data_IF_513660970659
#
_entry.id   IF_513660970659
#
_cell.length_a   1.000
_cell.length_b   1.000
_cell.length_c   1.000
_cell.angle_alpha   90.00
_cell.angle_beta   90.00
_cell.angle_gamma   90.00
#
_symmetry.space_group_name_H-M   'P 1'
#
loop_
_entity.id
_entity.type
_entity.pdbx_description
1 polymer ?
#
# COMPACT_ATOMS: atom_id res chain seq x y z
N UNK A 1 22.40 -5.30 1.09
CA UNK A 1 22.99 -4.10 1.25
C UNK A 1 22.13 -2.92 1.35
N UNK A 2 21.69 -2.59 0.13
CA UNK A 2 20.40 -1.43 0.04
C UNK A 2 19.42 -1.50 1.44
N UNK A 3 18.85 -2.52 1.93
CA UNK A 3 18.56 -2.22 3.28
C UNK A 3 18.85 -1.33 4.29
N UNK A 4 20.16 -1.99 4.32
CA UNK A 4 21.53 -1.55 5.42
C UNK A 4 21.51 -0.17 5.16
N UNK A 5 21.97 0.30 4.52
CA UNK A 5 21.69 2.08 3.88
C UNK A 5 20.56 2.75 3.83
N UNK A 6 19.40 2.49 3.38
CA UNK A 6 18.39 3.38 3.74
C UNK A 6 18.44 3.13 5.05
N UNK A 7 18.31 2.49 5.88
CA UNK A 7 18.21 2.50 7.37
C UNK A 7 18.62 3.77 8.18
N UNK A 8 19.61 4.00 7.40
CA UNK A 8 20.47 5.22 8.36
C UNK A 8 19.52 6.66 7.44
N UNK A 9 18.91 6.44 6.95
CA UNK A 9 18.05 7.45 6.31
C UNK A 9 16.42 7.79 6.51
N UNK A 10 16.24 6.36 6.86
CA UNK A 10 14.25 6.20 6.67
C UNK A 10 14.25 5.84 8.07
N UNK A 11 13.00 6.03 8.38
CA UNK A 11 12.26 4.92 9.94
C UNK A 11 11.34 4.41 9.16
N UNK A 12 10.86 4.02 8.30
CA UNK A 12 10.09 2.74 7.40
C UNK A 12 11.33 2.56 5.83
N UNK A 13 11.17 1.14 6.03
CA UNK A 13 12.06 0.51 4.88
C UNK A 13 10.12 0.02 4.07
N UNK A 14 10.26 0.47 2.70
CA UNK A 14 9.14 -0.30 2.00
C UNK A 14 9.56 -1.57 1.11
N UNK A 15 9.08 -2.52 1.18
CA UNK A 15 9.90 -3.59 0.49
C UNK A 15 8.63 -3.45 -0.48
N UNK A 16 8.40 -4.06 -1.77
CA UNK A 16 7.84 -3.73 -3.08
C UNK A 16 6.38 -5.17 -3.41
N UNK A 17 5.54 -4.42 -4.00
CA UNK A 17 4.78 -5.36 -4.44
C UNK A 17 5.19 -6.65 -5.03
N UNK A 18 6.28 -6.46 -5.81
CA UNK A 18 6.98 -7.88 -6.83
C UNK A 18 8.23 -8.65 -5.71
N UNK A 19 8.64 -8.13 -4.64
CA UNK A 19 9.11 -8.58 -4.07
C UNK A 19 8.44 -9.18 -2.87
N UNK A 20 7.43 -8.98 -2.22
CA UNK A 20 6.83 -9.33 -1.21
C UNK A 20 7.31 -10.89 -0.86
N UNK A 21 7.62 -11.91 -1.34
CA UNK A 21 7.72 -13.17 -1.37
C UNK A 21 9.71 -13.42 -1.26
N UNK A 22 10.11 -12.71 -1.48
CA UNK A 22 11.71 -12.51 -1.58
C UNK A 22 12.24 -12.81 -0.30
N UNK A 23 13.34 -13.66 0.29
CA UNK A 23 13.18 -14.15 1.88
C UNK A 23 14.62 -12.87 2.22
N UNK A 24 15.40 -12.54 1.30
CA UNK A 24 16.52 -12.10 1.50
C UNK A 24 16.52 -10.95 2.08
N UNK A 25 15.48 -10.26 0.73
CA UNK A 25 15.40 -8.82 1.01
C UNK A 25 14.27 -8.87 2.39
N UNK A 26 13.29 -9.58 2.52
CA UNK A 26 12.39 -9.38 4.29
C UNK A 26 13.71 -9.36 5.53
N UNK A 27 14.58 -10.44 5.32
CA UNK A 27 15.75 -10.73 6.40
C UNK A 27 16.36 -9.70 6.59
N UNK A 28 16.86 -9.14 5.40
CA UNK A 28 18.17 -8.25 5.54
C UNK A 28 17.22 -6.73 5.62
N UNK A 29 15.99 -6.48 5.47
CA UNK A 29 14.88 -5.29 6.13
C UNK A 29 14.72 -5.57 7.52
N UNK A 30 14.37 -6.69 7.84
CA UNK A 30 14.26 -6.90 9.52
C UNK A 30 15.19 -6.44 10.18
N UNK A 31 16.17 -7.34 10.01
CA UNK A 31 17.96 -6.54 10.87
C UNK A 31 17.96 -5.82 10.66
N UNK A 32 17.56 -4.65 10.20
CA UNK A 32 17.81 -2.85 10.65
C UNK A 32 16.71 -2.50 11.95
N UNK A 33 15.77 -3.52 12.26
CA UNK A 33 15.15 -3.25 13.31
C UNK A 33 14.16 -1.32 13.08
N UNK A 34 14.10 -1.38 11.98
CA UNK A 34 13.34 -0.02 11.38
C UNK A 34 11.73 -0.81 10.94
N UNK A 35 11.14 0.10 11.03
CA UNK A 35 9.35 -0.25 10.70
C UNK A 35 9.66 -0.99 8.96
N UNK A 36 8.71 -2.18 9.02
CA UNK A 36 9.04 -2.66 7.47
C UNK A 36 7.53 -2.46 7.09
N UNK A 37 7.42 -1.89 6.23
CA UNK A 37 6.43 -1.80 5.28
C UNK A 37 6.07 -3.03 4.69
N UNK A 38 5.05 -4.05 3.93
CA UNK A 38 5.41 -5.05 3.06
C UNK A 38 4.50 -4.91 2.13
N UNK A 39 4.24 -4.40 0.91
CA UNK A 39 3.13 -4.02 -0.06
C UNK A 39 2.83 -5.90 -0.80
N UNK A 40 1.40 -6.01 -0.58
CA UNK A 40 1.01 -7.33 -1.11
C UNK A 40 0.97 -7.21 -2.52
N UNK A 41 1.98 -8.60 -2.78
CA UNK A 41 2.13 -8.32 -3.91
C UNK A 41 0.50 -8.76 -4.94
N UNK A 42 0.45 -8.36 -5.86
CA UNK A 42 -0.80 -8.09 -6.88
C UNK A 42 -1.36 -9.44 -7.36
N UNK A 43 -0.43 -10.79 -7.25
CA UNK A 43 -0.30 -11.80 -7.17
C UNK A 43 -0.67 -13.23 -5.83
N UNK A 44 -0.90 -12.22 -4.77
CA UNK A 44 -1.15 -13.01 -3.26
C UNK A 44 -2.34 -12.77 -3.30
N UNK A 45 -2.91 -13.32 -2.17
CA UNK A 45 -4.36 -13.64 -1.54
C UNK A 45 -4.49 -12.63 -0.04
N UNK A 46 -4.58 -12.39 0.60
CA UNK A 46 -4.63 -11.26 2.06
C UNK A 46 -3.77 -12.84 2.85
N UNK A 47 -4.60 -13.84 3.12
CA UNK A 47 -4.25 -14.67 3.59
C UNK A 47 -2.75 -15.47 3.54
N UNK A 48 -1.74 -15.51 2.87
CA UNK A 48 -0.99 -15.65 2.59
C UNK A 48 0.51 -14.69 2.52
N UNK A 49 -0.28 -13.22 2.96
CA UNK A 49 1.60 -12.35 4.11
C UNK A 49 1.60 -12.58 5.07
N UNK A 50 0.96 -13.64 5.86
CA UNK A 50 1.22 -13.94 6.98
C UNK A 50 2.74 -15.00 6.57
N UNK A 51 3.02 -15.38 5.55
CA UNK A 51 4.44 -16.13 5.02
C UNK A 51 5.30 -14.73 5.52
N UNK A 52 5.08 -13.51 4.45
CA UNK A 52 6.18 -12.44 4.20
C UNK A 52 6.34 -12.21 6.03
N UNK A 53 5.55 -11.75 6.76
CA UNK A 53 5.59 -11.14 7.84
C UNK A 53 5.86 -11.98 8.84
N UNK A 54 6.46 -13.32 8.61
CA UNK A 54 6.76 -14.07 9.54
C UNK A 54 8.18 -14.30 9.12
N UNK A 55 8.45 -14.31 8.17
CA UNK A 55 9.86 -14.00 7.62
C UNK A 55 10.53 -12.56 8.38
N UNK A 56 9.82 -11.64 8.83
CA UNK A 56 10.45 -10.51 9.08
C UNK A 56 10.52 -10.85 10.87
N UNK A 57 9.45 -11.05 11.39
CA UNK A 57 9.89 -11.84 12.63
C UNK A 57 9.82 -12.52 13.59
N UNK A 58 10.76 -13.57 12.64
CA UNK A 58 11.12 -14.78 12.85
C UNK A 58 12.88 -14.26 12.54
N UNK A 59 12.84 -13.04 11.85
CA UNK A 59 14.27 -12.42 11.86
C UNK A 59 14.44 -11.67 13.43
N UNK A 60 13.47 -11.29 13.94
CA UNK A 60 13.92 -10.63 14.95
C UNK A 60 12.84 -9.58 15.15
N UNK A 61 12.34 -8.57 14.55
CA UNK A 61 11.96 -7.29 14.18
C UNK A 61 10.04 -7.83 13.83
N UNK A 62 9.62 -7.32 15.21
CA UNK A 62 8.20 -7.31 15.33
C UNK A 62 7.68 -5.68 14.99
N UNK A 63 8.14 -4.64 14.30
CA UNK A 63 7.72 -3.11 13.68
C UNK A 63 7.47 -3.65 12.35
N UNK A 64 6.48 -4.78 12.27
CA UNK A 64 6.28 -4.74 10.54
C UNK A 64 4.24 -4.58 10.29
N UNK A 65 4.33 -4.01 9.01
CA UNK A 65 3.04 -3.34 8.71
C UNK A 65 2.67 -3.90 6.83
N UNK A 66 1.72 -3.98 6.88
CA UNK A 66 1.05 -4.71 5.47
C UNK A 66 0.17 -3.39 4.40
N UNK A 67 0.64 -3.21 3.19
CA UNK A 67 -0.01 -2.50 2.23
C UNK A 67 -0.85 -3.05 1.60
N UNK A 68 -1.86 -3.13 1.25
CA UNK A 68 -2.98 -3.41 0.19
C UNK A 68 -3.03 -2.52 -1.03
N UNK A 69 -2.72 -2.90 -2.57
CA UNK A 69 -2.52 -2.11 -3.07
C UNK A 69 -3.17 -3.11 -4.53
N UNK A 70 -4.39 -3.76 -4.41
CA UNK A 70 -5.25 -4.53 -5.01
C UNK A 70 -4.30 -5.38 -5.46
N UNK A 71 -5.46 -6.17 -6.60
CA UNK A 71 -4.88 -8.06 -6.53
C UNK A 71 -5.29 -8.05 -8.10
N UNK A 72 -4.47 -8.06 -8.80
CA UNK A 72 -4.44 -8.38 -10.42
C UNK A 72 -5.67 -9.84 -10.42
N UNK A 73 -6.62 -9.22 -11.47
CA UNK A 73 -7.93 -10.19 -11.98
C UNK A 73 -7.68 -9.86 -13.59
N UNK A 74 -8.38 -11.11 -14.00
CA UNK A 74 -7.98 -11.29 -15.59
C UNK A 74 -8.72 -10.04 -16.43
N UNK A 75 -9.19 -8.85 -15.96
CA UNK A 75 -9.50 -7.83 -17.11
C UNK A 75 -8.75 -6.68 -17.23
N UNK A 76 -7.50 -7.02 -17.18
CA UNK A 76 -6.52 -5.53 -17.12
C UNK A 76 -6.29 -4.61 -15.99
N UNK A 77 -7.16 -5.12 -15.25
CA UNK A 77 -7.76 -4.19 -13.73
C UNK A 77 -6.97 -4.73 -12.78
N UNK A 78 -6.87 -3.75 -12.06
CA UNK A 78 -6.92 -4.22 -9.92
C UNK A 78 -7.91 -3.92 -9.16
N UNK A 79 -8.00 -4.83 -8.63
CA UNK A 79 -9.60 -4.77 -7.68
C UNK A 79 -8.81 -4.98 -6.29
N UNK A 80 -9.44 -4.28 -5.31
CA UNK A 80 -8.99 -3.90 -4.12
C UNK A 80 -10.57 -5.08 -3.13
N UNK A 81 -9.97 -6.22 -2.78
CA UNK A 81 -11.43 -7.02 -2.23
C UNK A 81 -11.07 -6.48 -0.80
N UNK A 82 -12.10 -5.40 -0.04
CA UNK A 82 -12.07 -5.13 1.23
C UNK A 82 -12.61 -6.11 2.41
N UNK A 83 -12.50 -7.21 1.74
CA UNK A 83 -12.79 -8.49 2.92
C UNK A 83 -11.52 -9.25 3.09
N UNK A 84 -10.46 -8.53 2.24
CA UNK A 84 -9.12 -9.24 2.56
C UNK A 84 -8.26 -8.33 3.40
N UNK A 85 -9.09 -6.99 3.44
CA UNK A 85 -8.65 -6.37 4.81
C UNK A 85 -8.36 -6.65 5.79
N UNK A 86 -9.94 -7.33 6.10
CA UNK A 86 -10.41 -8.19 7.57
C UNK A 86 -9.27 -9.31 7.74
N UNK A 87 -8.95 -9.67 6.91
CA UNK A 87 -7.63 -10.72 6.69
C UNK A 87 -6.44 -10.45 7.10
N UNK A 88 -5.81 -9.08 6.22
CA UNK A 88 -4.64 -8.70 6.61
C UNK A 88 -4.82 -8.35 8.28
N UNK A 89 -5.76 -7.62 9.00
CA UNK A 89 -5.59 -6.87 9.93
C UNK A 89 -5.31 -7.62 11.36
N UNK A 90 -5.65 -9.22 11.33
CA UNK A 90 -5.54 -10.07 11.86
C UNK A 90 -4.04 -10.54 11.83
N UNK A 91 -3.34 -10.16 10.53
CA UNK A 91 -1.74 -10.94 10.70
C UNK A 91 -0.73 -9.11 11.07
N UNK A 92 -1.15 -7.85 10.57
CA UNK A 92 -0.53 -6.83 11.03
C UNK A 92 -1.03 -5.67 10.80
N UNK A 93 -1.03 -4.70 11.38
CA UNK A 93 -1.33 -3.42 11.13
C UNK A 93 -1.47 -2.68 9.57
N UNK A 94 -2.73 -2.34 8.67
CA UNK A 94 -3.10 -2.34 7.38
C UNK A 94 -3.32 -1.07 7.08
N UNK A 95 -2.07 -0.91 6.08
CA UNK A 95 -2.40 0.15 5.03
C UNK A 95 -3.26 -0.39 3.59
N UNK A 96 -3.74 0.82 2.89
CA UNK A 96 -4.72 0.80 1.83
C UNK A 96 -3.78 1.96 1.35
N UNK A 97 -3.26 1.79 -0.08
CA UNK A 97 -2.72 2.07 -1.02
C UNK A 97 -3.70 2.58 -2.29
N UNK A 98 -4.19 3.57 -2.14
CA UNK A 98 -5.28 4.18 -2.96
C UNK A 98 -4.67 4.79 -4.25
N UNK A 99 -3.21 4.94 -4.64
CA UNK A 99 -2.54 4.75 -5.79
C UNK A 99 -2.33 4.36 -6.85
N UNK A 100 -1.81 2.82 -6.63
CA UNK A 100 -1.56 1.71 -6.91
C UNK A 100 -2.99 0.89 -7.17
N UNK A 101 -3.48 0.94 -6.32
CA UNK A 101 -4.96 0.00 -6.28
C UNK A 101 -5.82 0.44 -7.47
N UNK A 102 -5.08 1.78 -8.14
CA UNK A 102 -6.11 2.38 -9.39
C UNK A 102 -5.63 2.12 -10.66
N UNK A 103 -4.17 1.90 -10.32
CA UNK A 103 -3.09 1.44 -11.95
C UNK A 103 -4.13 0.57 -12.94
N UNK A 104 -3.80 1.08 -13.89
CA UNK A 104 -4.57 -0.27 -15.35
C UNK A 104 -3.34 -0.81 -16.34
N UNK A 105 -2.29 -1.77 -15.46
CA UNK A 105 -1.36 -2.48 -16.01
C UNK A 105 -1.55 -2.72 -17.60
N UNK A 106 -0.70 -3.46 -18.16
CA UNK A 106 -0.13 -3.59 -19.77
C UNK A 106 -1.32 -3.05 -20.37
N UNK A 107 -0.56 -1.76 -20.25
CA UNK A 107 -1.86 -0.97 -21.89
C UNK A 107 -0.17 -0.83 -22.65
N UNK A 108 -1.37 -0.56 -23.56
CA UNK A 108 -0.24 -0.61 -25.40
C UNK A 108 0.79 0.48 -25.31
N UNK A 109 0.32 1.63 -24.61
CA UNK A 109 1.04 2.70 -24.48
C UNK A 109 2.71 2.17 -23.86
N UNK A 110 2.69 1.34 -23.48
CA UNK A 110 3.98 0.74 -22.54
C UNK A 110 4.35 1.42 -21.50
N UNK A 111 3.16 1.98 -20.79
CA UNK A 111 3.40 3.32 -19.71
C UNK A 111 2.11 2.68 -18.68
N UNK A 112 1.71 2.49 -17.67
CA UNK A 112 1.07 2.45 -16.79
C UNK A 112 -0.01 3.08 -16.39
N UNK A 113 -1.39 2.83 -17.24
CA UNK A 113 -2.85 3.84 -16.91
C UNK A 113 -3.11 3.55 -15.25
N UNK A 114 -4.47 4.45 -15.21
CA UNK A 114 -4.93 4.76 -14.06
C UNK A 114 -5.82 5.60 -14.10
N UNK A 115 -7.06 5.65 -12.96
CA UNK A 115 -8.27 5.77 -13.05
C UNK A 115 -8.25 6.58 -11.51
N UNK A 116 -7.82 7.89 -11.35
CA UNK A 116 -7.65 8.81 -10.09
C UNK A 116 -8.51 9.21 -9.67
N UNK A 117 -9.91 9.09 -10.69
CA UNK A 117 -11.01 9.69 -10.31
C UNK A 117 -11.68 8.42 -8.65
N UNK A 118 -11.11 6.99 -8.76
CA UNK A 118 -11.62 6.29 -7.75
C UNK A 118 -10.69 6.37 -6.21
N UNK A 119 -10.27 7.47 -6.40
CA UNK A 119 -8.99 7.70 -5.05
C UNK A 119 -9.69 7.81 -3.84
N UNK A 120 -10.42 8.77 -4.06
CA UNK A 120 -11.07 9.42 -3.18
C UNK A 120 -12.32 8.41 -2.50
N UNK A 121 -12.95 7.30 -3.25
CA UNK A 121 -14.12 6.41 -3.17
C UNK A 121 -13.58 5.26 -2.19
N UNK A 122 -12.37 5.11 -3.01
CA UNK A 122 -10.99 3.69 -2.43
C UNK A 122 -10.58 4.57 -0.76
N UNK A 123 -10.30 5.29 -0.79
CA UNK A 123 -9.77 5.91 1.14
C UNK A 123 -10.95 6.12 1.35
N UNK A 124 -11.86 6.44 1.16
CA UNK A 124 -13.30 6.32 2.11
C UNK A 124 -13.90 4.94 2.53
N UNK A 125 -13.79 3.88 0.91
CA UNK A 125 -14.05 2.48 1.71
C UNK A 125 -13.40 2.03 2.51
N UNK A 126 -12.03 2.03 2.27
CA UNK A 126 -10.90 1.65 3.12
C UNK A 126 -10.55 1.79 4.92
N UNK A 127 -11.27 3.51 5.31
CA UNK A 127 -11.49 3.85 6.39
C UNK A 127 -12.60 3.24 7.22
N UNK A 128 -13.48 3.09 6.11
CA UNK A 128 -14.92 2.48 6.96
C UNK A 128 -14.46 1.28 7.18
N UNK A 129 -13.53 0.24 6.49
CA UNK A 129 -13.08 -1.19 6.92
C UNK A 129 -12.42 -1.42 7.91
N UNK A 130 -11.51 0.22 8.31
CA UNK A 130 -11.14 0.09 8.96
C UNK A 130 -9.42 0.06 9.10
N UNK A 131 -8.95 0.37 8.15
CA UNK A 131 -7.35 0.70 7.65
C UNK A 131 -7.23 1.59 8.83
N UNK A 132 -5.63 0.69 9.12
CA UNK A 132 -4.40 2.19 9.99
C UNK A 132 -3.96 2.44 9.56
N UNK A 133 -4.44 2.91 8.08
CA UNK A 133 -3.49 4.27 7.07
C UNK A 133 -4.43 4.30 5.48
N UNK A 134 -3.60 5.03 5.13
CA UNK A 134 -3.82 5.32 3.60
C UNK A 134 -2.07 5.83 3.40
N UNK A 135 -1.81 4.96 2.28
CA UNK A 135 -0.88 5.76 1.01
C UNK A 135 -1.81 6.45 -0.12
N UNK A 136 -0.66 7.64 -0.37
CA UNK A 136 -1.07 8.27 -1.37
C UNK A 136 -0.49 8.91 -1.75
N UNK A 137 0.12 9.31 -3.37
CA UNK A 137 1.25 9.38 -4.33
C UNK A 137 0.42 11.02 -4.69
N UNK A 138 1.41 12.17 -4.28
CA UNK A 138 0.53 13.47 -4.77
C UNK A 138 1.87 14.15 -5.57
N UNK A 139 1.21 14.71 -6.58
CA UNK A 139 2.41 15.46 -7.54
C UNK A 139 1.94 16.59 -7.81
N UNK A 140 2.56 18.13 -8.10
CA UNK A 140 2.15 19.47 -8.09
C UNK A 140 0.93 19.59 -9.46
N UNK A 141 1.52 18.76 -10.36
CA UNK A 141 1.17 17.92 -11.44
C UNK A 141 1.47 17.34 -11.93
N UNK A 142 0.23 16.38 -11.97
CA UNK A 142 0.99 14.71 -12.20
C UNK A 142 0.83 14.31 -13.36
N UNK A 143 0.50 15.24 -14.62
CA UNK A 143 1.26 14.82 -15.76
C UNK A 143 2.55 15.15 -16.16
N UNK A 144 3.51 15.78 -15.38
CA UNK A 144 4.38 15.88 -15.37
C UNK A 144 5.62 14.29 -14.30
N UNK A 145 4.84 13.98 -13.78
CA UNK A 145 5.08 12.81 -13.06
C UNK A 145 6.59 12.15 -13.62
N UNK A 146 7.85 11.65 -12.96
CA UNK A 146 8.53 10.62 -13.33
C UNK A 146 7.70 9.28 -13.57
N UNK A 147 6.91 9.09 -12.66
CA UNK A 147 6.36 7.94 -12.77
C UNK A 147 4.84 7.46 -12.07
N UNK A 148 3.97 7.15 -12.44
CA UNK A 148 2.48 7.10 -11.85
C UNK A 148 1.77 7.73 -11.69
N UNK A 149 2.01 9.23 -12.79
CA UNK A 149 1.42 10.34 -12.83
C UNK A 149 -0.15 10.24 -13.28
N UNK A 150 -0.19 8.74 -14.48
CA UNK A 150 -2.01 8.26 -14.28
C UNK A 150 -2.74 8.43 -12.75
N UNK A 151 -2.20 8.12 -11.87
CA UNK A 151 -2.63 7.59 -10.81
C UNK A 151 -2.73 8.36 -9.25
N UNK A 152 -1.40 9.28 -9.33
CA UNK A 152 -1.15 10.39 -8.74
C UNK A 152 -2.68 11.62 -8.46
N UNK A 153 -2.94 11.67 -6.59
CA UNK A 153 -3.47 12.79 -6.30
C UNK A 153 -2.94 13.75 -6.87
N UNK A 154 -3.73 14.86 -7.22
CA UNK A 154 -3.13 16.41 -7.46
C UNK A 154 -2.90 16.91 -5.85
N UNK A 155 -1.93 17.80 -5.80
CA UNK A 155 -1.33 17.70 -4.32
C UNK A 155 -2.89 19.21 -3.81
N UNK A 156 -3.10 20.12 -4.37
CA UNK A 156 -4.01 20.59 -4.15
C UNK A 156 -5.82 20.46 -3.83
N UNK A 157 -5.51 19.01 -3.94
CA UNK A 157 -6.88 17.93 -3.62
C UNK A 157 -6.76 17.26 -1.90
N UNK A 158 -5.98 17.31 -1.98
CA UNK A 158 -4.92 16.46 -1.08
C UNK A 158 -5.52 17.09 0.61
N UNK A 159 -5.69 17.97 1.42
CA UNK A 159 -6.37 18.75 1.96
C UNK A 159 -7.82 17.84 2.73
N UNK A 160 -8.29 19.01 1.46
CA UNK A 160 -10.30 18.19 1.40
C UNK A 160 -10.37 16.73 1.81
N UNK A 161 -9.45 15.98 0.79
CA UNK A 161 -9.75 14.43 1.11
C UNK A 161 -9.59 14.22 2.42
N UNK A 162 -8.17 14.77 2.99
CA UNK A 162 -7.80 14.02 4.54
C UNK A 162 -8.70 14.34 5.16
N UNK A 163 -9.65 15.96 5.07
CA UNK A 163 -10.28 16.45 6.13
C UNK A 163 -11.50 15.40 6.10
N UNK A 164 -12.18 15.05 4.91
CA UNK A 164 -13.02 14.30 4.60
C UNK A 164 -12.85 12.73 5.07
N UNK A 165 -11.35 12.05 4.87
CA UNK A 165 -11.30 10.92 5.57
C UNK A 165 -11.16 11.06 7.44
N UNK A 166 -10.87 11.60 8.22
CA UNK A 166 -10.62 12.07 9.57
C UNK A 166 -12.08 12.21 9.55
N UNK A 167 -13.13 13.02 9.33
CA UNK A 167 -14.53 12.95 9.71
C UNK A 167 -15.27 11.42 9.62
N UNK A 168 -15.02 10.59 8.32
CA UNK A 168 -15.16 9.30 8.67
C UNK A 168 -14.88 8.27 9.54
N UNK A 169 -13.54 8.58 9.79
CA UNK A 169 -12.94 7.99 10.63
C UNK A 169 -13.24 8.41 11.90
N UNK A 170 -13.71 9.65 12.78
CA UNK A 170 -14.48 9.71 14.30
C UNK A 170 -15.59 8.98 13.78
N UNK A 171 -16.38 9.31 12.93
CA UNK A 171 -17.86 8.40 12.95
C UNK A 171 -17.76 6.81 13.16
N UNK A 172 -16.94 6.58 12.72
CA UNK A 172 -16.98 4.83 12.27
C UNK A 172 -16.32 4.76 13.47
N UNK A 173 -15.29 5.15 14.13
CA UNK A 173 -14.69 4.96 15.26
C UNK A 173 -15.40 4.46 16.97
N UNK A 174 -16.83 4.65 16.69
CA UNK A 174 -18.16 4.69 17.58
C UNK A 174 -18.67 3.39 17.26
N UNK A 175 -18.69 2.53 16.19
CA UNK A 175 -19.34 1.57 16.36
C UNK A 175 -18.20 0.55 16.36
#
# INVERSE_FOLDING_TARGET
DEAKLAAEYVDIIQIPAFLARQTDILVSAAKTNKIINIKKGQFMSADSMKYAVNKVVESGNKKVMITERGTQFGYNDLIVDFRGISELKKIAPTILDVTHSVQKPNQTSGVTGGNPEYIESLARAGIVNGVDGIFIETHTDPSKAKSDGANMLDINKLEDLITKLLIIRESTSKL
#
